data_IF_422469635231
#
_entry.id   IF_422469635231
#
_cell.length_a   1.000
_cell.length_b   1.000
_cell.length_c   1.000
_cell.angle_alpha   90.00
_cell.angle_beta   90.00
_cell.angle_gamma   90.00
#
_symmetry.space_group_name_H-M   'P 1'
#
loop_
_entity.id
_entity.type
_entity.pdbx_description
1 polymer ?
#
# COMPACT_ATOMS: atom_id res chain seq x y z
N UNK A 1 -28.77 -17.12 -16.69
CA UNK A 1 -27.92 -17.33 -15.43
C UNK A 1 -26.70 -17.83 -16.04
N UNK A 2 -25.84 -16.98 -15.76
CA UNK A 2 -24.27 -17.13 -16.21
C UNK A 2 -23.83 -16.00 -15.29
N UNK A 3 -23.36 -16.97 -14.34
CA UNK A 3 -22.41 -16.42 -12.49
C UNK A 3 -21.39 -15.01 -13.40
N UNK A 4 -21.48 -14.25 -12.61
CA UNK A 4 -20.45 -13.01 -12.30
C UNK A 4 -19.50 -13.73 -11.31
N UNK A 5 -18.35 -14.69 -12.12
CA UNK A 5 -17.48 -14.63 -11.35
C UNK A 5 -16.62 -13.59 -10.23
N UNK A 6 -16.86 -13.46 -9.50
CA UNK A 6 -16.24 -12.62 -8.92
C UNK A 6 -14.92 -12.90 -8.54
N UNK A 7 -13.38 -12.41 -9.44
CA UNK A 7 -12.08 -12.77 -9.16
C UNK A 7 -11.95 -12.65 -7.90
N UNK A 8 -11.55 -13.41 -7.38
CA UNK A 8 -11.00 -13.27 -5.43
C UNK A 8 -9.30 -11.82 -5.98
N UNK A 9 -9.95 -11.11 -4.58
CA UNK A 9 -8.37 -10.13 -4.79
C UNK A 9 -7.47 -11.09 -4.44
N UNK A 10 -6.60 -10.42 -5.90
CA UNK A 10 -5.24 -11.09 -5.72
C UNK A 10 -4.35 -10.71 -4.77
N UNK A 11 -4.73 -9.96 -3.41
CA UNK A 11 -4.02 -9.47 -2.16
C UNK A 11 -5.03 -9.69 -0.99
N UNK A 12 -4.69 -10.92 -0.36
CA UNK A 12 -5.03 -11.40 1.16
C UNK A 12 -4.24 -10.53 2.06
N UNK A 13 -4.70 -9.16 2.95
CA UNK A 13 -3.78 -8.62 3.77
C UNK A 13 -3.61 -9.73 4.95
N UNK A 14 -1.96 -9.88 5.37
CA UNK A 14 -2.13 -10.76 6.51
C UNK A 14 -1.68 -9.58 7.44
N UNK A 15 -2.28 -10.31 8.62
CA UNK A 15 -1.97 -9.06 9.44
C UNK A 15 -2.57 -8.00 10.23
N UNK A 16 -2.21 -6.99 11.12
CA UNK A 16 -3.69 -5.66 11.74
C UNK A 16 -3.96 -4.89 10.80
N UNK A 17 -4.75 -4.52 10.23
CA UNK A 17 -4.99 -3.43 9.94
C UNK A 17 -4.86 -1.72 10.27
N UNK A 18 -4.69 -1.07 9.46
CA UNK A 18 -4.86 0.75 9.85
C UNK A 18 -5.30 1.48 8.61
N UNK A 19 -5.44 2.43 9.24
CA UNK A 19 -6.05 3.41 8.53
C UNK A 19 -5.07 4.84 8.51
N UNK A 20 -5.31 5.01 7.44
CA UNK A 20 -4.15 6.34 6.87
C UNK A 20 -5.31 7.08 6.53
N UNK A 21 -5.46 8.31 6.84
CA UNK A 21 -6.41 9.10 6.24
C UNK A 21 -5.70 9.95 5.11
N UNK A 22 -7.01 10.17 4.02
CA UNK A 22 -6.72 10.81 2.43
C UNK A 22 -7.42 11.69 2.77
N UNK A 23 -6.88 13.01 2.88
CA UNK A 23 -7.72 14.59 2.68
C UNK A 23 -7.85 14.68 1.33
N UNK A 24 -8.65 15.11 0.35
CA UNK A 24 -8.78 15.26 -1.16
C UNK A 24 -7.32 14.26 -1.73
N UNK A 25 -6.63 14.65 -2.18
CA UNK A 25 -5.63 13.53 -2.64
C UNK A 25 -4.64 13.69 -1.82
N UNK A 26 -4.14 14.19 -0.95
CA UNK A 26 -3.02 14.08 -0.12
C UNK A 26 -3.37 13.20 1.09
N UNK A 27 -2.37 12.86 1.60
CA UNK A 27 -1.93 12.18 2.88
C UNK A 27 -0.43 12.48 3.43
N UNK A 28 -0.29 12.13 5.00
CA UNK A 28 0.81 12.90 5.40
C UNK A 28 1.78 11.36 5.23
N UNK A 29 2.90 11.51 4.80
CA UNK A 29 4.00 9.80 4.64
C UNK A 29 4.18 9.34 6.10
N UNK A 30 4.25 10.80 7.11
CA UNK A 30 4.54 10.16 8.16
C UNK A 30 3.59 9.20 8.80
N UNK A 31 2.14 9.34 8.17
CA UNK A 31 0.88 8.07 9.25
C UNK A 31 1.54 7.18 8.08
N UNK A 32 2.42 6.93 6.79
CA UNK A 32 2.34 5.75 5.78
C UNK A 32 3.37 5.26 6.87
N UNK A 33 4.37 5.85 7.22
CA UNK A 33 5.75 5.14 7.73
C UNK A 33 5.89 4.96 9.23
N UNK A 34 4.85 5.17 10.27
CA UNK A 34 4.75 4.91 11.34
C UNK A 34 5.43 3.82 11.94
N UNK A 35 4.71 2.61 11.54
CA UNK A 35 5.19 1.39 11.81
C UNK A 35 6.54 0.51 11.13
N UNK A 36 7.06 1.08 9.94
CA UNK A 36 8.44 1.21 9.39
C UNK A 36 8.43 2.30 8.18
N UNK A 37 10.02 1.98 8.21
CA UNK A 37 10.05 2.52 7.41
C UNK A 37 10.01 1.92 5.16
N UNK A 38 9.27 1.02 5.41
CA UNK A 38 8.81 -0.06 3.98
C UNK A 38 7.71 0.04 4.05
N UNK A 39 6.81 0.39 3.04
CA UNK A 39 5.56 -0.12 2.92
C UNK A 39 5.44 -0.60 1.60
N UNK A 40 4.94 -2.24 1.40
CA UNK A 40 4.94 -2.74 0.46
C UNK A 40 3.46 -2.46 0.07
N UNK A 41 3.22 -1.96 -1.80
CA UNK A 41 2.14 -2.04 -2.54
C UNK A 41 1.91 -3.06 -3.72
N UNK A 42 0.57 -3.52 -3.32
CA UNK A 42 0.38 -4.86 -4.15
C UNK A 42 -0.56 -3.87 -5.34
N UNK A 43 -0.28 -4.09 -6.83
CA UNK A 43 -0.82 -3.31 -7.97
C UNK A 43 -1.22 -4.35 -8.90
N UNK A 44 -2.32 -4.65 -9.09
CA UNK A 44 -2.54 -6.25 -9.70
C UNK A 44 -1.73 -7.30 -9.73
N UNK A 45 -1.05 -7.51 -10.41
CA UNK A 45 0.31 -8.94 -10.33
C UNK A 45 1.54 -8.47 -9.88
N UNK A 46 1.81 -6.81 -10.02
CA UNK A 46 2.96 -6.35 -9.46
C UNK A 46 3.43 -5.76 -8.16
N UNK A 47 4.25 -6.16 -7.52
CA UNK A 47 4.57 -5.89 -5.90
C UNK A 47 5.42 -4.52 -6.25
N UNK A 48 5.57 -3.27 -5.44
CA UNK A 48 5.84 -1.97 -5.31
C UNK A 48 6.63 -2.21 -3.88
N UNK A 49 7.72 -1.22 -3.66
CA UNK A 49 7.80 -1.07 -2.49
C UNK A 49 7.72 0.58 -2.35
N UNK A 50 7.14 1.33 -1.76
CA UNK A 50 7.79 2.39 -1.67
C UNK A 50 8.85 2.65 0.21
N UNK A 51 9.33 3.58 0.06
CA UNK A 51 10.69 3.42 1.41
C UNK A 51 10.64 4.83 1.66
N UNK A 52 11.07 5.04 2.70
CA UNK A 52 11.57 6.21 3.28
C UNK A 52 12.73 6.19 3.56
N UNK A 53 13.90 6.79 3.12
CA UNK A 53 15.25 6.95 2.66
C UNK A 53 16.03 7.39 4.13
N UNK A 54 17.31 7.27 4.58
CA UNK A 54 17.80 8.13 5.25
C UNK A 54 18.05 9.74 5.46
N UNK A 55 17.86 9.98 4.02
CA UNK A 55 17.73 11.54 3.70
C UNK A 55 16.04 12.05 3.17
N UNK A 56 15.71 11.49 4.01
CA UNK A 56 14.31 11.40 4.41
C UNK A 56 13.31 11.81 2.61
N UNK A 57 13.71 11.34 1.56
CA UNK A 57 13.66 10.93 0.33
C UNK A 57 12.51 9.74 0.36
N UNK A 58 11.10 9.79 -0.01
CA UNK A 58 10.87 8.05 -0.51
C UNK A 58 11.07 8.18 -1.88
N UNK A 59 11.34 7.02 -2.06
CA UNK A 59 11.62 6.03 -3.25
C UNK A 59 10.51 4.81 -3.75
N UNK A 60 9.99 4.85 -4.60
CA UNK A 60 8.92 3.36 -5.15
C UNK A 60 9.82 2.98 -5.93
N UNK A 61 10.03 1.63 -5.55
CA UNK A 61 10.47 0.67 -6.44
C UNK A 61 9.63 -0.59 -6.41
N UNK A 62 10.13 -1.22 -7.73
CA UNK A 62 9.65 -2.51 -8.10
C UNK A 62 10.20 -3.81 -7.58
#
# INVERSE_FOLDING_TARGET
MSKHEHQAPAWTPQGKARAVPLVGEQMDSRDLFAASRVVTISHGEHIYQLRLTSQGKLILTK
#
